data_IF_971478064342
#
_entry.id   IF_971478064342
#
_cell.length_a   1.000
_cell.length_b   1.000
_cell.length_c   1.000
_cell.angle_alpha   90.00
_cell.angle_beta   90.00
_cell.angle_gamma   90.00
#
_symmetry.space_group_name_H-M   'P 1'
#
loop_
_entity.id
_entity.type
_entity.pdbx_description
1 polymer ?
#
# COMPACT_ATOMS: atom_id res chain seq x y z
N UNK A 1 10.57 -5.47 -46.46
CA UNK A 1 9.27 -4.70 -45.96
C UNK A 1 8.19 -5.39 -45.69
N UNK A 2 7.70 -6.37 -46.45
CA UNK A 2 6.44 -6.63 -45.69
C UNK A 2 6.64 -7.27 -44.27
N UNK A 3 7.98 -7.96 -44.44
CA UNK A 3 8.46 -9.13 -43.62
C UNK A 3 8.28 -7.91 -41.98
N UNK A 4 8.69 -7.05 -42.39
CA UNK A 4 9.06 -6.02 -40.84
C UNK A 4 7.64 -5.60 -39.89
N UNK A 5 6.96 -5.32 -40.73
CA UNK A 5 5.50 -5.46 -40.39
C UNK A 5 4.76 -6.26 -39.72
N UNK A 6 5.16 -7.29 -40.12
CA UNK A 6 4.29 -8.84 -39.35
C UNK A 6 5.26 -8.72 -38.13
N UNK A 7 6.56 -8.28 -38.20
CA UNK A 7 7.16 -8.60 -37.25
C UNK A 7 6.60 -7.95 -35.47
N UNK A 8 6.46 -6.79 -36.11
CA UNK A 8 6.14 -5.40 -35.57
C UNK A 8 4.42 -6.21 -34.78
N UNK A 9 4.03 -6.52 -35.48
CA UNK A 9 2.87 -6.90 -34.23
C UNK A 9 2.63 -7.63 -34.06
N UNK A 10 3.60 -8.78 -33.85
CA UNK A 10 3.63 -9.96 -33.11
C UNK A 10 3.95 -9.31 -31.83
N UNK A 11 5.29 -8.70 -31.90
CA UNK A 11 5.91 -7.95 -31.00
C UNK A 11 4.69 -7.45 -29.54
N UNK A 12 4.03 -6.71 -30.11
CA UNK A 12 3.24 -5.82 -29.92
C UNK A 12 2.38 -6.52 -29.07
N UNK A 13 1.65 -7.54 -29.18
CA UNK A 13 0.79 -8.50 -28.69
C UNK A 13 1.09 -9.11 -27.67
N UNK A 14 2.58 -9.67 -28.18
CA UNK A 14 3.21 -10.59 -26.85
C UNK A 14 3.23 -9.75 -25.24
N UNK A 15 3.94 -8.36 -25.98
CA UNK A 15 3.76 -7.47 -24.47
C UNK A 15 2.64 -7.37 -23.76
N UNK A 16 1.82 -7.10 -24.51
CA UNK A 16 0.51 -6.77 -23.97
C UNK A 16 -0.07 -7.55 -23.05
N UNK A 17 0.11 -8.96 -23.73
CA UNK A 17 -0.63 -10.08 -23.19
C UNK A 17 0.30 -10.39 -21.52
N UNK A 18 1.89 -10.39 -21.62
CA UNK A 18 2.20 -10.41 -20.32
C UNK A 18 2.09 -9.24 -19.35
N UNK A 19 1.50 -8.50 -20.09
CA UNK A 19 1.32 -7.05 -18.95
C UNK A 19 -0.30 -7.37 -17.97
N UNK A 20 -0.76 -7.67 -18.92
CA UNK A 20 -2.26 -7.59 -18.78
C UNK A 20 -2.39 -9.04 -17.03
N UNK A 21 -2.43 -9.97 -17.98
CA UNK A 21 -2.61 -11.23 -17.24
C UNK A 21 -2.08 -11.22 -15.70
N UNK A 22 -1.20 -10.60 -15.29
CA UNK A 22 -0.47 -11.15 -14.33
C UNK A 22 -1.33 -10.18 -13.52
N UNK A 23 -1.57 -8.66 -13.78
CA UNK A 23 -2.13 -7.90 -13.26
C UNK A 23 -3.47 -8.06 -12.12
N UNK A 24 -4.20 -8.77 -13.54
CA UNK A 24 -5.76 -9.35 -13.51
C UNK A 24 -5.80 -10.29 -12.35
N UNK A 25 -5.11 -11.37 -12.46
CA UNK A 25 -4.69 -12.35 -11.54
C UNK A 25 -5.21 -11.72 -10.19
N UNK A 26 -3.84 -10.61 -9.66
CA UNK A 26 -3.36 -10.47 -8.57
C UNK A 26 -4.26 -9.55 -7.94
N UNK A 27 -5.43 -9.84 -7.67
CA UNK A 27 -6.73 -8.83 -6.81
C UNK A 27 -6.20 -8.64 -5.42
N UNK A 28 -6.10 -7.62 -4.80
CA UNK A 28 -5.75 -7.64 -3.52
C UNK A 28 -7.00 -7.93 -2.45
N UNK A 29 -6.90 -8.52 -1.56
CA UNK A 29 -7.95 -9.27 -0.83
C UNK A 29 -8.77 -8.16 -0.35
N UNK A 30 -9.81 -8.39 0.17
CA UNK A 30 -11.13 -7.09 0.49
C UNK A 30 -10.49 -7.11 1.96
N UNK A 31 -10.26 -7.92 2.80
CA UNK A 31 -9.43 -7.75 4.05
C UNK A 31 -8.09 -7.09 4.26
N UNK A 32 -7.87 -7.00 3.28
CA UNK A 32 -6.02 -5.96 3.30
C UNK A 32 -6.72 -4.68 2.47
N UNK A 33 -7.72 -4.48 1.69
CA UNK A 33 -8.00 -3.40 1.05
C UNK A 33 -8.62 -2.80 2.29
N UNK A 34 -9.62 -3.18 3.47
CA UNK A 34 -10.69 -2.64 4.13
C UNK A 34 -9.17 -2.28 5.37
N UNK A 35 -8.51 -2.79 5.93
CA UNK A 35 -7.43 -2.60 6.98
C UNK A 35 -6.38 -1.36 6.47
N UNK A 36 -6.35 -1.43 5.01
CA UNK A 36 -5.54 -0.23 4.45
C UNK A 36 -6.47 1.36 5.02
N UNK A 37 -7.81 1.06 4.35
CA UNK A 37 -8.78 1.92 4.84
C UNK A 37 -8.52 2.72 6.23
N UNK A 38 -8.68 1.47 7.20
CA UNK A 38 -8.80 2.21 8.34
C UNK A 38 -7.43 2.04 8.90
N UNK A 39 -6.47 1.90 8.32
CA UNK A 39 -5.07 2.72 9.18
C UNK A 39 -5.35 4.17 8.21
N UNK A 40 -5.54 4.17 7.46
CA UNK A 40 -5.72 6.20 6.92
C UNK A 40 -6.34 6.59 7.08
N UNK A 41 -7.70 6.30 7.82
CA UNK A 41 -8.59 6.92 8.44
C UNK A 41 -7.96 7.01 10.21
N UNK A 42 -7.24 6.29 10.73
CA UNK A 42 -6.92 6.35 11.78
C UNK A 42 -5.60 6.99 12.23
N UNK A 43 -4.86 7.34 10.82
CA UNK A 43 -3.77 8.04 10.85
C UNK A 43 -4.51 9.32 10.27
N UNK A 44 -5.06 9.74 10.00
CA UNK A 44 -5.71 11.12 9.83
C UNK A 44 -6.06 11.36 11.45
N UNK A 45 -7.14 11.07 11.90
CA UNK A 45 -7.50 11.19 13.16
C UNK A 45 -6.26 11.13 14.13
N UNK A 46 -5.38 10.51 14.53
CA UNK A 46 -4.22 11.10 14.95
C UNK A 46 -3.07 12.02 14.46
N UNK A 47 -3.07 12.18 13.35
CA UNK A 47 -2.84 13.73 12.84
C UNK A 47 -3.74 14.93 13.31
N UNK A 48 -4.85 14.99 13.23
CA UNK A 48 -5.63 15.87 13.34
C UNK A 48 -5.80 16.25 15.36
N UNK A 49 -5.16 15.10 16.49
CA UNK A 49 -5.39 15.16 17.51
C UNK A 49 -3.96 16.18 17.37
N UNK A 50 -2.91 16.41 16.73
CA UNK A 50 -1.93 17.66 17.05
C UNK A 50 -1.05 16.51 18.31
N UNK A 51 -0.13 15.75 17.86
CA UNK A 51 0.74 15.29 18.98
C UNK A 51 1.82 15.91 19.14
N UNK A 52 2.07 16.22 20.49
CA UNK A 52 3.03 17.54 20.88
C UNK A 52 4.38 16.83 21.18
N UNK A 53 4.37 15.80 21.88
CA UNK A 53 5.61 14.73 22.55
C UNK A 53 6.41 14.65 21.41
N UNK A 54 7.84 15.05 21.31
CA UNK A 54 8.35 14.57 20.41
C UNK A 54 8.29 13.13 19.91
N UNK A 55 8.06 12.40 20.92
CA UNK A 55 8.42 10.56 20.46
C UNK A 55 6.98 10.37 19.97
N UNK A 56 5.76 11.10 20.42
CA UNK A 56 4.64 10.92 19.75
C UNK A 56 4.84 11.44 18.25
N UNK A 57 5.37 12.15 17.93
CA UNK A 57 5.19 12.86 16.88
C UNK A 57 6.34 12.01 15.31
N UNK A 58 7.65 11.16 16.40
CA UNK A 58 8.26 10.72 15.71
C UNK A 58 7.27 9.03 15.20
N UNK A 59 6.57 8.96 16.45
CA UNK A 59 5.85 7.14 16.19
C UNK A 59 4.66 7.93 15.17
N UNK A 60 4.47 9.35 14.96
CA UNK A 60 3.20 9.61 13.76
C UNK A 60 3.83 8.83 12.62
N UNK A 61 4.93 9.67 12.48
CA UNK A 61 5.72 9.91 11.40
C UNK A 61 6.33 8.53 10.77
N UNK A 62 6.66 7.41 11.98
CA UNK A 62 6.67 6.03 11.87
C UNK A 62 5.46 5.55 11.24
N UNK A 63 4.79 5.58 11.88
CA UNK A 63 3.24 4.72 11.07
C UNK A 63 2.77 5.54 9.83
N UNK A 64 2.86 6.43 9.14
CA UNK A 64 2.68 7.05 8.47
C UNK A 64 3.80 6.72 7.36
N UNK A 65 4.97 6.38 7.46
CA UNK A 65 6.18 4.91 6.70
C UNK A 65 5.34 3.68 6.47
N UNK A 66 4.95 3.64 7.52
CA UNK A 66 4.56 2.08 7.33
C UNK A 66 3.33 1.64 6.36
N UNK A 67 2.05 3.25 6.66
CA UNK A 67 1.59 2.90 5.65
C UNK A 67 1.63 2.61 4.38
N UNK A 68 2.42 4.03 4.46
CA UNK A 68 2.73 4.27 2.71
C UNK A 68 3.95 2.92 1.93
N UNK A 69 4.10 2.10 2.99
CA UNK A 69 4.69 0.80 2.45
C UNK A 69 4.31 -0.12 2.29
N UNK A 70 2.83 0.16 2.89
CA UNK A 70 1.90 -0.79 2.97
C UNK A 70 0.92 -0.66 1.64
N UNK A 71 0.81 0.35 1.25
CA UNK A 71 0.28 1.07 -0.08
C UNK A 71 1.47 0.80 -1.17
N UNK A 72 1.93 1.10 -1.28
CA UNK A 72 3.37 0.39 -2.50
C UNK A 72 3.27 -1.11 -2.64
N UNK A 73 2.98 -2.04 -1.28
CA UNK A 73 3.41 -2.91 -1.57
C UNK A 73 2.20 -4.01 -2.28
N UNK A 74 1.07 -3.04 -2.15
CA UNK A 74 -0.67 -3.51 -2.30
C UNK A 74 -0.21 -3.25 -3.95
N UNK A 75 0.46 -2.34 -4.23
CA UNK A 75 0.39 -2.12 -5.80
C UNK A 75 1.04 -2.87 -6.63
N UNK A 76 2.22 -3.65 -5.66
CA UNK A 76 3.30 -3.84 -6.34
C UNK A 76 2.96 -5.37 -6.07
N UNK A 77 1.71 -6.26 -5.24
CA UNK A 77 1.38 -7.20 -5.42
C UNK A 77 2.06 -8.08 -4.11
N UNK A 78 2.43 -7.23 -3.34
CA UNK A 78 3.14 -8.26 -2.29
C UNK A 78 2.07 -8.05 -1.17
N UNK A 79 1.58 -8.79 -0.95
CA UNK A 79 0.48 -8.48 0.10
C UNK A 79 0.25 -9.18 0.86
N UNK A 80 2.01 -9.91 1.88
CA UNK A 80 1.95 -10.32 2.80
C UNK A 80 3.41 -8.96 3.46
N UNK A 81 3.71 -8.15 2.83
CA UNK A 81 4.59 -7.37 3.44
C UNK A 81 3.60 -6.35 3.35
N UNK A 82 2.48 -6.22 2.49
CA UNK A 82 1.29 -4.53 2.82
C UNK A 82 0.99 -4.95 4.02
N UNK A 83 0.48 -6.60 4.73
CA UNK A 83 -0.27 -6.84 6.02
C UNK A 83 0.59 -6.46 6.81
N UNK A 84 1.85 -7.06 6.84
CA UNK A 84 2.62 -6.76 7.74
C UNK A 84 2.95 -5.17 8.34
N UNK A 85 2.93 -4.70 7.17
CA UNK A 85 3.18 -3.19 7.03
C UNK A 85 2.18 -2.50 8.27
N UNK A 86 1.14 -2.54 7.04
CA UNK A 86 -0.31 -2.35 7.89
C UNK A 86 -0.39 -2.44 9.10
N UNK A 87 -0.42 -4.00 9.63
CA UNK A 87 -0.63 -4.22 11.29
C UNK A 87 0.45 -3.42 12.24
N UNK A 88 1.99 -3.49 11.48
CA UNK A 88 2.72 -2.27 11.99
C UNK A 88 2.26 -1.14 12.94
N UNK A 89 2.14 -0.71 11.29
CA UNK A 89 1.14 0.95 11.52
C UNK A 89 -0.01 0.85 12.43
N UNK A 90 -0.94 0.53 12.31
CA UNK A 90 -2.28 0.40 13.41
C UNK A 90 -1.75 -0.07 14.71
N UNK A 91 -0.69 -0.83 14.97
CA UNK A 91 -0.37 -1.41 16.55
C UNK A 91 0.23 -0.10 17.28
N UNK A 92 0.97 1.06 16.19
CA UNK A 92 1.64 2.66 16.61
C UNK A 92 0.66 3.20 17.06
N UNK A 93 -0.45 3.40 15.86
CA UNK A 93 -1.34 4.39 16.00
C UNK A 93 -2.77 3.97 16.79
N UNK A 94 -2.43 2.93 17.46
CA UNK A 94 -3.48 2.20 18.26
C UNK A 94 -2.86 2.68 19.83
N UNK A 95 -1.89 2.67 20.03
CA UNK A 95 -0.52 2.95 21.37
C UNK A 95 -1.25 4.63 21.49
N UNK A 96 -0.60 5.26 20.68
CA UNK A 96 -0.97 6.98 20.15
C UNK A 96 -2.26 6.79 20.88
N UNK A 97 -3.82 6.84 20.41
CA UNK A 97 -5.01 6.61 20.95
C UNK A 97 -4.99 6.37 22.07
N UNK A 98 -4.46 5.71 22.59
CA UNK A 98 -4.15 4.88 24.35
C UNK A 98 -3.78 6.29 25.02
N UNK A 99 -2.55 6.87 24.50
CA UNK A 99 -1.71 7.93 25.51
C UNK A 99 -2.39 9.10 25.14
N UNK A 100 -3.27 9.62 23.92
CA UNK A 100 -4.20 10.93 23.70
C UNK A 100 -5.41 10.32 25.11
N UNK A 101 -5.99 9.58 25.00
CA UNK A 101 -7.40 9.73 25.79
C UNK A 101 -6.50 9.54 27.36
#
# INVERSE_FOLDING_TARGET
MRTGARLFAAIAAIATLVDTCPALAASPPPDLVEMERQVSLELAHVRDSGPTDPVERKQLFDANQLEQKGEAAIKSGDYKSAEDSLLRAREILRRLREISD
#
